data_IF_049701807585
#
_entry.id   IF_049701807585
#
_cell.length_a   1.000
_cell.length_b   1.000
_cell.length_c   1.000
_cell.angle_alpha   90.00
_cell.angle_beta   90.00
_cell.angle_gamma   90.00
#
_symmetry.space_group_name_H-M   'P 1'
#
loop_
_entity.id
_entity.type
_entity.pdbx_description
1 polymer ?
#
# COMPACT_ATOMS: atom_id res chain seq x y z
N UNK A 1 -11.99 -13.84 -2.79
CA UNK A 1 -10.15 -13.23 -2.70
C UNK A 1 -9.96 -11.44 -3.00
N UNK A 2 -9.68 -11.18 -2.16
CA UNK A 2 -9.92 -9.72 -1.81
C UNK A 2 -9.09 -8.84 -3.13
N UNK A 3 -9.97 -8.67 -4.06
CA UNK A 3 -9.47 -7.15 -4.96
C UNK A 3 -9.88 -6.14 -4.20
N UNK A 4 -8.77 -5.36 -3.62
CA UNK A 4 -9.10 -3.88 -3.16
C UNK A 4 -8.63 -3.11 -4.66
N UNK A 5 -9.47 -2.44 -5.11
CA UNK A 5 -8.98 -1.54 -6.02
C UNK A 5 -8.43 -0.14 -5.60
N UNK A 6 -7.34 -0.19 -5.81
CA UNK A 6 -6.39 0.92 -5.29
C UNK A 6 -6.03 1.91 -6.60
N UNK A 7 -6.49 3.37 -6.99
CA UNK A 7 -6.18 4.13 -7.91
C UNK A 7 -4.52 4.88 -8.04
N UNK A 8 -3.94 4.62 -8.89
CA UNK A 8 -2.24 5.53 -8.88
C UNK A 8 -2.65 6.96 -7.86
N UNK A 9 -3.62 7.64 -8.02
CA UNK A 9 -3.84 8.87 -7.11
C UNK A 9 -3.77 8.44 -5.45
N UNK A 10 -4.55 7.57 -5.33
CA UNK A 10 -4.17 6.83 -3.68
C UNK A 10 -2.97 6.33 -3.44
N UNK A 11 -2.60 5.82 -3.98
CA UNK A 11 -1.71 5.18 -3.86
C UNK A 11 -0.33 6.43 -3.79
N UNK A 12 -0.20 7.12 -4.92
CA UNK A 12 1.11 8.14 -4.40
C UNK A 12 0.96 8.66 -3.51
N UNK A 13 -0.16 9.06 -2.66
CA UNK A 13 -0.46 9.52 -1.50
C UNK A 13 -0.06 8.59 -0.18
N UNK A 14 -0.65 7.32 -0.43
CA UNK A 14 -0.24 6.18 0.62
C UNK A 14 0.94 5.88 0.74
N UNK A 15 1.67 5.78 -0.43
CA UNK A 15 3.26 5.28 -0.73
C UNK A 15 3.96 6.11 0.12
N UNK A 16 3.80 7.46 0.23
CA UNK A 16 4.63 8.93 0.98
C UNK A 16 4.32 8.17 2.39
N UNK A 17 3.58 8.40 3.03
CA UNK A 17 2.68 6.93 4.42
C UNK A 17 3.85 6.03 4.83
N UNK A 18 3.84 5.29 3.85
CA UNK A 18 3.98 4.07 3.41
C UNK A 18 5.88 4.22 3.51
N UNK A 19 6.63 5.39 3.07
CA UNK A 19 7.83 5.45 3.48
C UNK A 19 7.91 5.78 4.49
N UNK A 20 7.69 6.44 5.07
CA UNK A 20 7.58 7.03 6.06
C UNK A 20 7.84 6.12 7.38
N UNK A 21 6.64 5.37 7.62
CA UNK A 21 6.76 4.10 8.40
C UNK A 21 8.10 2.94 8.09
N UNK A 22 8.48 2.82 7.02
CA UNK A 22 8.74 2.11 7.11
C UNK A 22 10.05 2.69 5.65
N UNK A 23 11.40 3.53 6.39
CA UNK A 23 12.33 3.85 5.96
C UNK A 23 13.21 3.05 4.99
N UNK A 24 13.15 1.83 4.95
CA UNK A 24 14.05 0.72 4.42
C UNK A 24 13.23 -0.30 2.61
N UNK A 25 11.78 0.84 2.71
CA UNK A 25 11.57 0.90 1.65
C UNK A 25 11.65 1.91 0.58
N UNK A 26 12.21 1.30 -0.45
CA UNK A 26 12.53 2.42 -1.93
C UNK A 26 10.93 2.85 -2.49
N UNK A 27 11.24 3.85 -3.14
CA UNK A 27 10.04 4.16 -4.35
C UNK A 27 10.26 3.22 -4.99
N UNK A 28 11.01 2.25 -5.76
CA UNK A 28 10.79 1.21 -6.85
C UNK A 28 10.42 0.17 -6.30
N UNK A 29 10.27 -0.15 -4.88
CA UNK A 29 9.84 -1.33 -4.13
C UNK A 29 8.72 -0.86 -3.71
N UNK A 30 7.97 0.34 -3.74
CA UNK A 30 6.78 0.73 -4.01
C UNK A 30 6.20 1.17 -5.35
N UNK A 31 6.83 0.89 -5.61
CA UNK A 31 6.18 0.74 -7.57
C UNK A 31 4.97 0.18 -7.91
N UNK A 32 3.45 1.05 -8.04
CA UNK A 32 2.18 -0.11 -8.23
C UNK A 32 1.61 0.67 -9.62
N UNK A 33 0.93 -0.17 -10.32
CA UNK A 33 0.15 -0.20 -11.97
C UNK A 33 -1.05 -0.54 -10.99
N UNK A 34 -1.84 0.28 -11.84
CA UNK A 34 -3.69 -0.61 -11.35
C UNK A 34 -3.78 -1.50 -12.62
N UNK A 35 -3.94 -2.59 -11.72
CA UNK A 35 -4.19 -3.87 -12.01
C UNK A 35 -3.53 -5.24 -12.03
N UNK A 36 -2.27 -4.64 -11.03
CA UNK A 36 -0.93 -5.44 -10.60
C UNK A 36 -1.28 -5.56 -8.58
N UNK A 37 -2.46 -5.50 -7.85
CA UNK A 37 -2.53 -5.00 -6.74
C UNK A 37 -1.97 -6.12 -6.13
N UNK A 38 -2.57 -7.69 -6.29
CA UNK A 38 -1.61 -8.90 -5.74
C UNK A 38 -0.45 -8.85 -5.89
N UNK A 39 0.35 -8.75 -7.13
CA UNK A 39 1.77 -8.12 -7.00
C UNK A 39 2.53 -7.63 -6.11
N UNK A 40 1.84 -6.29 -6.28
CA UNK A 40 2.09 -5.24 -5.46
C UNK A 40 2.27 -5.69 -3.52
N UNK A 41 1.36 -6.45 -3.00
CA UNK A 41 0.92 -6.94 -2.16
C UNK A 41 2.06 -8.26 -1.63
N UNK A 42 2.15 -8.90 -2.81
CA UNK A 42 2.69 -9.53 -2.45
C UNK A 42 4.07 -9.37 -2.43
N UNK A 43 4.72 -8.51 -3.40
CA UNK A 43 6.36 -7.76 -2.96
C UNK A 43 6.24 -7.34 -1.81
N UNK A 44 5.25 -6.36 -1.51
CA UNK A 44 5.39 -5.54 0.15
C UNK A 44 4.94 -6.65 1.12
N UNK A 45 4.18 -7.96 1.20
CA UNK A 45 4.39 -9.12 2.18
C UNK A 45 5.95 -9.10 2.47
N UNK A 46 6.69 -9.60 1.40
CA UNK A 46 7.79 -10.23 1.52
C UNK A 46 9.29 -8.81 1.45
N UNK A 47 8.89 -7.78 0.97
CA UNK A 47 9.70 -7.07 1.73
C UNK A 47 9.49 -6.04 3.18
N UNK A 48 8.70 -6.31 3.76
CA UNK A 48 8.61 -5.66 5.11
C UNK A 48 8.20 -7.12 6.21
N UNK A 49 8.74 -8.42 5.47
CA UNK A 49 8.35 -9.75 6.65
C UNK A 49 6.81 -9.49 6.81
N UNK A 50 5.84 -9.41 6.84
CA UNK A 50 4.51 -9.38 6.78
C UNK A 50 3.81 -10.36 6.53
N UNK A 51 2.56 -10.87 6.57
CA UNK A 51 1.78 -11.44 5.82
C UNK A 51 0.80 -10.66 5.03
N UNK A 52 0.39 -11.12 3.96
CA UNK A 52 -0.73 -10.67 3.02
C UNK A 52 -1.85 -9.66 3.88
N UNK A 53 -2.12 -10.71 4.59
CA UNK A 53 -3.41 -9.63 4.86
C UNK A 53 -2.89 -8.33 6.13
N UNK A 54 -1.85 -8.38 6.70
CA UNK A 54 -1.83 -7.77 7.15
C UNK A 54 -1.18 -6.09 6.42
N UNK A 55 -0.67 -6.45 4.88
CA UNK A 55 -0.67 -5.73 4.32
C UNK A 55 -1.90 -5.00 3.61
N UNK A 56 -2.86 -5.78 3.25
CA UNK A 56 -4.17 -5.50 2.75
C UNK A 56 -5.14 -4.68 3.49
N UNK A 57 -4.43 -5.07 4.88
CA UNK A 57 -5.44 -4.21 5.68
C UNK A 57 -4.91 -2.90 6.40
N UNK A 58 -2.94 -2.78 5.89
CA UNK A 58 -2.74 -1.39 5.93
C UNK A 58 -2.93 -0.60 4.55
N UNK A 59 -2.95 -1.00 3.73
CA UNK A 59 -3.33 -0.68 2.62
C UNK A 59 -5.13 -0.31 2.64
N UNK A 60 -5.97 -1.00 3.03
CA UNK A 60 -7.19 -0.33 3.20
C UNK A 60 -7.28 0.31 4.18
N UNK A 61 -6.86 0.47 5.44
CA UNK A 61 -6.65 1.52 6.48
C UNK A 61 -5.81 2.88 6.29
N UNK A 62 -4.97 2.90 5.31
CA UNK A 62 -4.51 3.96 4.68
C UNK A 62 -5.44 4.65 3.71
N UNK A 63 -6.21 4.27 2.57
CA UNK A 63 -7.37 4.16 1.58
C UNK A 63 -8.83 4.80 2.86
N UNK A 64 -8.83 4.32 3.89
CA UNK A 64 -10.20 4.96 4.56
C UNK A 64 -9.24 6.32 5.24
N UNK A 65 -7.84 6.48 5.49
CA UNK A 65 -7.67 7.23 6.29
C UNK A 65 -6.95 8.50 4.99
N UNK A 66 -7.10 8.11 4.06
CA UNK A 66 -7.66 9.49 3.13
C UNK A 66 -8.52 9.72 2.73
N UNK A 67 -9.68 9.38 2.63
CA UNK A 67 -10.96 9.12 2.75
C UNK A 67 -11.75 10.23 3.94
N UNK A 68 -11.04 9.70 4.70
CA UNK A 68 -11.41 10.66 6.48
C UNK A 68 -10.36 11.17 6.52
N UNK A 69 -10.64 12.74 5.79
CA UNK A 69 -9.87 14.07 6.14
C UNK A 69 -10.33 14.21 7.46
N UNK A 70 -9.80 13.58 8.34
CA UNK A 70 -9.52 14.77 9.51
C UNK A 70 -8.15 15.39 9.66
N UNK A 71 -8.39 16.38 9.33
CA UNK A 71 -7.57 17.03 9.76
C UNK A 71 -8.06 17.60 11.19
#
# INVERSE_FOLDING_TARGET
MAAIKITREEWDVLKKKFLRKYNHLSDEDLAFEEGKEDELVNRLANRVRRNRDYVLFTLQKGLADLKSNRL
#
